data_IF_216348611408
#
_entry.id   IF_216348611408
#
_cell.length_a   1.000
_cell.length_b   1.000
_cell.length_c   1.000
_cell.angle_alpha   90.00
_cell.angle_beta   90.00
_cell.angle_gamma   90.00
#
_symmetry.space_group_name_H-M   'P 1'
#
loop_
_entity.id
_entity.type
_entity.pdbx_description
1 polymer ?
#
# COMPACT_ATOMS: atom_id res chain seq x y z
N UNK A 1 -7.13 1.87 11.47
CA UNK A 1 -7.86 3.05 11.21
C UNK A 1 -6.56 4.24 11.13
N UNK A 2 -5.64 3.94 11.50
CA UNK A 2 -4.30 4.52 10.87
C UNK A 2 -4.34 5.49 9.88
N UNK A 3 -4.38 4.35 8.99
CA UNK A 3 -4.27 5.08 7.65
C UNK A 3 -5.35 5.63 6.83
N UNK A 4 -6.39 5.31 7.05
CA UNK A 4 -7.52 6.10 7.09
C UNK A 4 -7.59 7.44 7.61
N UNK A 5 -7.75 7.52 9.01
CA UNK A 5 -7.53 9.08 9.54
C UNK A 5 -6.28 9.64 9.19
N UNK A 6 -4.73 9.11 8.91
CA UNK A 6 -4.04 10.28 8.02
C UNK A 6 -4.15 10.80 6.31
N UNK A 7 -4.91 9.27 6.19
CA UNK A 7 -5.87 10.67 4.57
C UNK A 7 -6.70 11.12 4.97
N UNK A 8 -7.87 11.43 5.36
CA UNK A 8 -8.47 12.02 6.10
C UNK A 8 -8.20 13.40 6.82
N UNK A 9 -6.95 13.63 7.23
CA UNK A 9 -6.45 14.74 7.50
C UNK A 9 -5.51 15.26 6.54
N UNK A 10 -5.17 14.15 5.44
CA UNK A 10 -4.46 15.27 4.29
C UNK A 10 -5.52 15.75 3.73
N UNK A 11 -7.09 15.26 3.39
CA UNK A 11 -8.09 15.81 2.63
C UNK A 11 -8.33 17.07 4.05
N UNK A 12 -8.25 17.39 5.17
CA UNK A 12 -8.22 18.06 5.70
C UNK A 12 -7.24 19.62 6.23
N UNK A 13 -5.94 19.13 5.03
CA UNK A 13 -5.41 19.76 4.46
C UNK A 13 -3.92 19.84 5.61
N UNK A 14 -3.95 18.41 6.29
CA UNK A 14 -2.41 18.15 6.49
C UNK A 14 -1.18 18.02 5.75
N UNK A 15 -0.20 18.04 6.03
CA UNK A 15 0.96 17.98 4.69
C UNK A 15 2.44 17.08 5.30
N UNK A 16 2.09 16.29 6.08
CA UNK A 16 2.97 15.61 6.99
C UNK A 16 2.17 14.43 7.93
N UNK A 17 2.42 13.42 7.65
CA UNK A 17 2.03 12.05 8.10
C UNK A 17 3.23 11.35 8.46
N UNK A 18 3.05 10.88 9.96
CA UNK A 18 3.89 10.05 10.23
C UNK A 18 3.47 8.76 10.83
N UNK A 19 4.32 7.25 10.58
CA UNK A 19 4.56 6.17 10.07
C UNK A 19 5.68 4.98 10.06
N UNK A 20 5.25 4.00 9.61
CA UNK A 20 6.62 3.27 9.44
C UNK A 20 6.34 2.07 8.12
N UNK A 21 7.10 1.55 7.82
CA UNK A 21 7.10 0.58 6.98
C UNK A 21 6.70 -0.44 7.38
N UNK A 22 6.12 -1.33 7.02
CA UNK A 22 4.84 -2.18 7.45
C UNK A 22 4.53 -1.73 8.43
N UNK A 23 4.05 -0.71 8.74
CA UNK A 23 3.10 -0.25 10.21
C UNK A 23 4.00 -0.86 11.41
N UNK A 24 5.03 -1.54 11.31
CA UNK A 24 5.97 -1.98 12.38
C UNK A 24 5.59 -0.62 13.55
N UNK A 25 5.81 -0.77 14.76
CA UNK A 25 5.74 0.37 16.08
C UNK A 25 5.11 -0.75 17.65
N UNK A 26 4.94 0.27 18.45
CA UNK A 26 4.41 -0.39 19.53
C UNK A 26 3.04 -0.66 19.85
N UNK A 27 2.69 -1.71 20.22
CA UNK A 27 1.20 -2.76 20.23
C UNK A 27 1.02 -3.08 19.43
N UNK A 28 -0.25 -2.57 18.63
CA UNK A 28 -0.63 -3.01 17.19
C UNK A 28 -0.12 -2.06 15.70
N UNK A 29 0.85 -1.42 16.31
CA UNK A 29 1.83 -0.78 15.34
C UNK A 29 0.77 0.72 14.98
N UNK A 30 1.60 0.89 13.60
CA UNK A 30 1.55 2.64 13.24
C UNK A 30 0.86 2.89 11.91
N UNK A 31 0.10 4.25 11.53
CA UNK A 31 -0.06 4.19 9.81
C UNK A 31 1.58 2.96 9.22
N UNK A 32 0.70 2.35 8.19
CA UNK A 32 1.96 2.15 7.10
C UNK A 32 2.07 3.06 6.35
N UNK A 33 3.40 3.04 5.67
CA UNK A 33 3.86 4.45 4.62
C UNK A 33 3.62 3.92 3.34
N UNK A 34 3.88 2.67 3.30
CA UNK A 34 4.00 1.97 2.01
C UNK A 34 2.12 2.09 1.44
N UNK A 35 1.42 1.62 1.96
CA UNK A 35 -0.02 1.81 1.94
C UNK A 35 -0.53 3.18 1.97
N UNK A 36 0.00 4.45 2.49
CA UNK A 36 -0.04 5.63 2.34
C UNK A 36 0.14 6.48 1.06
N UNK A 37 1.55 5.90 0.63
CA UNK A 37 2.32 5.96 -0.55
C UNK A 37 1.39 5.66 -1.49
N UNK A 38 0.61 4.50 -1.58
CA UNK A 38 -0.29 4.12 -3.02
C UNK A 38 -1.11 4.70 -2.67
N UNK A 39 -1.88 4.92 -1.86
CA UNK A 39 -3.30 5.90 -2.23
C UNK A 39 -2.94 6.94 -2.50
N UNK A 40 -1.78 7.64 -2.57
CA UNK A 40 -1.64 9.37 -2.62
C UNK A 40 -1.09 8.50 -4.04
N UNK A 41 -0.43 8.08 -4.56
CA UNK A 41 -0.38 7.72 -5.76
C UNK A 41 -1.34 7.38 -6.83
N UNK A 42 -2.11 6.67 -6.47
CA UNK A 42 -3.29 5.83 -7.34
C UNK A 42 -4.56 6.98 -7.45
N UNK A 43 -4.14 7.83 -5.87
CA UNK A 43 -5.33 9.18 -6.62
C UNK A 43 -5.20 10.27 -6.43
N UNK A 44 -3.84 10.42 -6.73
CA UNK A 44 -3.04 11.99 -6.75
C UNK A 44 -4.00 12.92 -7.31
N UNK A 45 -4.90 12.50 -8.55
CA UNK A 45 -5.94 13.51 -8.91
C UNK A 45 -7.24 14.06 -7.74
N UNK A 46 -7.73 12.87 -7.50
CA UNK A 46 -9.11 13.22 -6.36
C UNK A 46 -8.35 14.02 -5.08
N UNK A 47 -7.41 13.53 -4.29
CA UNK A 47 -6.30 14.17 -3.29
C UNK A 47 -5.66 15.93 -3.69
N UNK A 48 -5.43 16.05 -4.89
CA UNK A 48 -4.88 17.11 -4.89
C UNK A 48 -3.45 17.58 -4.73
N UNK A 49 -2.35 16.40 -4.02
CA UNK A 49 -1.11 15.96 -3.28
C UNK A 49 -0.55 14.90 -3.99
N UNK A 50 0.42 15.19 -4.25
CA UNK A 50 1.42 13.96 -4.63
C UNK A 50 2.85 13.88 -3.66
N UNK A 51 3.55 12.61 -3.72
CA UNK A 51 4.91 12.21 -2.79
C UNK A 51 6.33 12.33 -3.80
N UNK A 52 7.35 12.68 -3.00
CA UNK A 52 8.59 12.33 -4.15
C UNK A 52 9.07 10.85 -4.09
N UNK A 53 8.33 10.19 -3.22
CA UNK A 53 8.42 8.61 -2.99
C UNK A 53 8.65 7.65 -4.02
N UNK A 54 10.07 6.94 -4.39
CA UNK A 54 10.07 5.88 -5.15
C UNK A 54 9.65 4.76 -4.96
N UNK A 55 8.67 4.79 -5.66
CA UNK A 55 7.66 3.19 -5.27
C UNK A 55 8.02 2.14 -5.56
N UNK A 56 8.84 1.99 -6.41
CA UNK A 56 9.78 1.08 -7.44
C UNK A 56 10.54 -0.02 -6.15
N UNK A 57 10.60 0.93 -4.84
CA UNK A 57 11.08 0.46 -3.86
C UNK A 57 10.66 0.02 -2.96
N UNK A 58 9.48 0.36 -2.60
CA UNK A 58 8.66 -0.48 -1.42
C UNK A 58 9.07 -1.87 -1.29
N UNK A 59 8.66 -2.60 -2.03
CA UNK A 59 8.75 -4.11 -2.09
C UNK A 59 9.85 -4.23 -1.27
N UNK A 60 11.25 -3.56 -1.73
CA UNK A 60 12.88 -4.04 -1.52
C UNK A 60 12.64 -3.35 -0.10
N UNK A 61 12.42 -2.23 0.37
CA UNK A 61 12.49 -1.55 1.46
C UNK A 61 11.59 -2.31 2.87
N UNK A 62 10.13 -2.71 2.18
CA UNK A 62 9.50 -3.51 3.29
C UNK A 62 10.21 -4.56 3.48
N UNK A 63 10.83 -5.42 2.84
CA UNK A 63 11.63 -6.67 2.86
C UNK A 63 12.85 -6.56 3.86
N UNK A 64 13.50 -5.45 3.32
CA UNK A 64 14.60 -5.22 4.36
C UNK A 64 14.40 -4.97 5.79
N UNK A 65 13.31 -3.99 6.04
CA UNK A 65 12.66 -3.82 7.59
C UNK A 65 11.93 -4.89 7.91
N UNK A 66 11.48 -6.15 7.16
CA UNK A 66 11.33 -6.98 7.77
C UNK A 66 12.41 -7.97 8.52
N UNK A 67 13.35 -7.99 7.54
CA UNK A 67 14.37 -8.78 8.29
C UNK A 67 15.37 -7.95 9.65
N UNK A 68 15.10 -7.02 9.50
CA UNK A 68 15.91 -6.22 10.12
C UNK A 68 15.36 -6.37 11.83
N UNK A 69 14.20 -6.10 11.58
CA UNK A 69 13.40 -6.13 12.89
C UNK A 69 12.87 -7.52 13.28
N UNK A 70 13.47 -8.77 12.63
CA UNK A 70 12.48 -9.94 13.09
C UNK A 70 11.31 -10.21 12.93
N UNK A 71 10.81 -9.44 12.07
CA UNK A 71 8.82 -9.60 11.77
C UNK A 71 8.34 -9.58 10.57
N UNK A 72 7.71 -10.88 10.02
CA UNK A 72 7.66 -11.11 9.09
C UNK A 72 6.31 -10.08 8.87
N UNK A 73 6.19 -10.01 7.43
CA UNK A 73 5.25 -9.54 6.72
C UNK A 73 3.66 -10.64 6.22
N UNK A 74 2.84 -10.14 6.84
CA UNK A 74 1.76 -11.21 6.85
C UNK A 74 1.45 -11.25 4.96
N UNK A 75 1.04 -12.47 5.16
CA UNK A 75 0.35 -12.85 3.27
C UNK A 75 -0.42 -11.81 2.90
N UNK A 76 -1.48 -11.63 3.63
CA UNK A 76 -2.59 -10.27 2.88
C UNK A 76 -2.26 -9.11 3.39
N UNK A 77 -1.23 -8.86 3.79
CA UNK A 77 -0.76 -7.01 3.90
C UNK A 77 -1.46 -6.58 2.30
N UNK A 78 -1.99 -5.63 2.83
CA UNK A 78 -2.04 -4.56 1.34
C UNK A 78 -0.61 -3.93 1.21
N UNK A 79 -0.75 -4.36 -0.24
CA UNK A 79 0.78 -3.69 -1.05
C UNK A 79 1.81 -4.71 -1.15
N UNK A 80 2.29 -5.23 -0.21
CA UNK A 80 3.55 -5.76 0.12
C UNK A 80 3.50 -7.21 0.51
N UNK A 81 2.18 -7.71 0.99
CA UNK A 81 1.79 -9.36 0.88
C UNK A 81 1.88 -10.23 -0.37
N UNK A 82 2.52 -11.52 -0.26
CA UNK A 82 2.37 -12.36 -0.93
C UNK A 82 1.12 -12.40 -1.81
N UNK A 83 -0.06 -12.26 -1.05
CA UNK A 83 -1.70 -12.51 -1.51
C UNK A 83 -2.05 -11.11 -2.11
N UNK A 84 -1.56 -9.78 -2.08
CA UNK A 84 -1.71 -8.83 -1.97
C UNK A 84 -2.29 -8.58 -3.70
N UNK A 85 -1.88 -9.21 -4.76
CA UNK A 85 -2.04 -9.21 -5.90
C UNK A 85 -2.53 -10.15 -6.93
N UNK A 86 -2.85 -11.45 -5.69
CA UNK A 86 -3.08 -13.10 -6.12
C UNK A 86 -4.73 -13.03 -6.56
N UNK A 87 -5.14 -14.21 -7.29
CA UNK A 87 -6.57 -14.08 -7.64
C UNK A 87 -6.69 -15.30 -7.91
N UNK A 88 -7.71 -15.94 -7.20
CA UNK A 88 -8.25 -17.17 -7.20
C UNK A 88 -9.47 -18.39 -7.55
N UNK A 89 -10.20 -16.94 -7.80
CA UNK A 89 -11.50 -17.51 -8.10
C UNK A 89 -11.47 -17.58 -9.54
N UNK A 90 -12.38 -18.19 -10.06
CA UNK A 90 -12.74 -18.53 -11.86
C UNK A 90 -13.55 -16.84 -12.46
N UNK A 91 -14.44 -16.64 -11.59
CA UNK A 91 -15.12 -15.36 -12.13
C UNK A 91 -13.75 -14.02 -12.01
N UNK A 92 -13.44 -14.48 -10.85
CA UNK A 92 -12.26 -13.22 -10.72
C UNK A 92 -11.15 -13.27 -11.92
N UNK A 93 -10.73 -14.75 -12.50
CA UNK A 93 -10.29 -14.56 -13.78
C UNK A 93 -10.62 -14.44 -15.20
N UNK A 94 -11.85 -15.04 -15.29
CA UNK A 94 -12.94 -14.58 -16.09
C UNK A 94 -13.32 -12.79 -16.30
N UNK A 95 -13.46 -12.03 -14.88
CA UNK A 95 -13.24 -10.45 -14.64
C UNK A 95 -11.98 -9.93 -15.51
N UNK A 96 -11.33 -10.46 -14.96
CA UNK A 96 -9.72 -10.04 -15.13
C UNK A 96 -9.38 -10.01 -16.91
N UNK A 97 -9.64 -11.23 -17.21
CA UNK A 97 -9.29 -11.13 -18.79
C UNK A 97 -10.46 -9.91 -19.70
N UNK A 98 -11.76 -10.40 -18.85
CA UNK A 98 -12.40 -9.09 -19.63
C UNK A 98 -11.88 -7.67 -19.77
N UNK A 99 -11.68 -7.64 -18.76
CA UNK A 99 -10.96 -5.89 -17.66
C UNK A 99 -10.48 -5.93 -16.79
N UNK A 100 -8.74 -5.30 -16.67
CA UNK A 100 -7.89 -5.95 -15.72
C UNK A 100 -8.86 -4.68 -14.37
N UNK A 101 -9.11 -3.55 -14.36
CA UNK A 101 -9.36 -2.49 -13.82
C UNK A 101 -10.26 -2.97 -13.05
N UNK A 102 -11.49 -4.03 -13.36
CA UNK A 102 -12.49 -4.43 -12.64
C UNK A 102 -12.18 -4.77 -10.83
N UNK A 103 -10.69 -5.79 -11.31
CA UNK A 103 -10.21 -6.05 -10.10
C UNK A 103 -8.95 -5.73 -9.28
N UNK A 104 -8.58 -5.34 -10.00
CA UNK A 104 -6.90 -4.19 -9.79
C UNK A 104 -7.07 -2.82 -10.39
N UNK A 105 -7.01 -1.67 -9.06
CA UNK A 105 -7.11 -0.45 -8.59
C UNK A 105 -5.60 0.12 -9.39
N UNK A 106 -4.64 -0.62 -9.27
CA UNK A 106 -3.25 -0.77 -9.34
C UNK A 106 -2.61 -2.10 -9.56
N UNK A 107 -1.46 -2.38 -10.38
CA UNK A 107 -0.50 -3.27 -11.02
C UNK A 107 0.15 -3.52 -10.30
N UNK A 108 1.10 -4.76 -9.70
CA UNK A 108 2.37 -5.13 -9.53
C UNK A 108 3.27 -4.43 -9.85
N UNK A 109 3.80 -3.89 -11.26
CA UNK A 109 4.42 -3.10 -11.71
C UNK A 109 4.82 -1.99 -11.70
N UNK A 110 3.49 -1.07 -10.82
CA UNK A 110 3.98 0.20 -9.86
C UNK A 110 5.14 -0.12 -8.53
N UNK A 111 5.13 -1.46 -8.26
CA UNK A 111 6.11 -1.49 -6.64
C UNK A 111 7.60 -2.33 -7.34
N UNK A 112 7.62 -2.58 -8.56
CA UNK A 112 9.06 -3.13 -8.90
C UNK A 112 9.23 -2.76 -9.91
#
# INVERSE_FOLDING_TARGET
>A
MSVANSIAAVQAGARQIEGTINGIGERAGNCSLEEIAMIIKTRQEFLGVHTGLQHQEIHRTSKLVSQLCNMPIQDNKAIVGANAFSHSSGIHQDGMLKNKNTYEIMTLSLLV
#
